data_IF_405333816256
#
_entry.id   IF_405333816256
#
_cell.length_a   1.000
_cell.length_b   1.000
_cell.length_c   1.000
_cell.angle_alpha   90.00
_cell.angle_beta   90.00
_cell.angle_gamma   90.00
#
_symmetry.space_group_name_H-M   'P 1'
#
loop_
_entity.id
_entity.type
_entity.pdbx_description
1 polymer ?
#
# COMPACT_ATOMS: atom_id res chain seq x y z
N UNK A 1 -0.65 19.86 -2.98
CA UNK A 1 -2.11 19.07 -2.88
C UNK A 1 -3.14 20.26 -3.46
N UNK A 2 -4.36 19.95 -3.73
CA UNK A 2 -5.47 20.13 -3.82
C UNK A 2 -6.07 20.56 -2.74
N UNK A 3 -7.34 21.09 -2.10
CA UNK A 3 -8.22 21.69 -0.44
C UNK A 3 -9.45 20.49 -1.08
N UNK A 4 -9.96 20.28 0.15
CA UNK A 4 -11.09 19.67 0.38
C UNK A 4 -12.45 19.69 -1.08
N UNK A 5 -12.31 21.38 -0.80
CA UNK A 5 -13.48 22.23 -1.78
C UNK A 5 -13.06 21.90 -3.18
N UNK A 6 -11.81 22.21 -3.76
CA UNK A 6 -11.10 21.89 -4.90
C UNK A 6 -11.52 20.31 -5.80
N UNK A 7 -11.25 19.64 -4.32
CA UNK A 7 -11.64 17.84 -4.67
C UNK A 7 -13.39 18.16 -4.91
N UNK A 8 -13.95 18.43 -4.25
CA UNK A 8 -15.49 18.34 -4.44
C UNK A 8 -16.22 19.17 -5.22
N UNK A 9 -15.37 20.14 -5.55
CA UNK A 9 -16.15 20.83 -6.91
C UNK A 9 -15.73 19.85 -8.68
N UNK A 10 -14.65 19.24 -8.30
CA UNK A 10 -13.79 18.20 -9.29
C UNK A 10 -14.91 17.43 -9.81
N UNK A 11 -15.04 16.67 -8.24
CA UNK A 11 -15.97 15.21 -8.12
C UNK A 11 -17.46 15.55 -8.60
N UNK A 12 -18.39 16.66 -7.95
CA UNK A 12 -19.45 17.03 -8.98
C UNK A 12 -19.66 17.30 -10.02
N UNK A 13 -18.50 18.06 -10.65
CA UNK A 13 -18.88 18.12 -11.99
C UNK A 13 -18.21 17.09 -13.22
N UNK A 14 -18.34 15.81 -12.08
CA UNK A 14 -17.72 14.24 -13.44
C UNK A 14 -18.31 13.37 -12.77
N UNK A 15 -19.71 13.38 -12.00
CA UNK A 15 -20.26 12.32 -11.61
C UNK A 15 -20.92 11.68 -12.61
N UNK A 16 -20.76 11.80 -14.12
CA UNK A 16 -21.21 11.26 -14.97
C UNK A 16 -20.02 10.53 -15.95
N UNK A 17 -18.93 11.13 -15.66
CA UNK A 17 -18.13 10.81 -16.52
C UNK A 17 -16.76 10.19 -15.88
N UNK A 18 -16.42 8.88 -16.85
CA UNK A 18 -15.45 7.63 -16.51
C UNK A 18 -14.25 8.39 -15.62
N UNK A 19 -14.23 8.28 -14.33
CA UNK A 19 -12.78 8.78 -14.20
C UNK A 19 -11.57 8.01 -14.66
N UNK A 20 -10.42 8.49 -14.66
CA UNK A 20 -9.14 8.16 -14.70
C UNK A 20 -8.46 7.65 -13.69
N UNK A 21 -8.58 6.04 -13.54
CA UNK A 21 -7.99 5.80 -12.05
C UNK A 21 -6.56 6.19 -11.72
N UNK A 22 -5.77 6.57 -10.82
CA UNK A 22 -4.71 6.33 -11.18
C UNK A 22 -4.05 5.52 -9.75
N UNK A 23 -4.59 5.38 -9.34
CA UNK A 23 -4.52 4.04 -8.06
C UNK A 23 -5.85 3.85 -7.61
N UNK A 24 -5.74 2.54 -6.84
CA UNK A 24 -7.23 2.13 -6.21
C UNK A 24 -6.58 0.62 -5.67
N UNK A 25 -7.09 0.75 -3.78
CA UNK A 25 -6.78 -0.32 -3.73
C UNK A 25 -7.61 -1.61 -3.89
N UNK A 26 -8.42 -1.45 -4.43
CA UNK A 26 -9.39 -2.78 -4.85
C UNK A 26 -9.53 -3.04 -6.69
N UNK A 27 -9.47 -4.21 -6.74
CA UNK A 27 -9.90 -4.48 -8.24
C UNK A 27 -11.18 -5.00 -8.41
N UNK A 28 -12.05 -5.60 -9.20
CA UNK A 28 -12.68 -6.12 -9.72
C UNK A 28 -13.49 -7.48 -8.59
N UNK A 29 -12.31 -8.35 -8.22
CA UNK A 29 -12.62 -9.53 -7.22
C UNK A 29 -11.64 -9.56 -5.77
N UNK A 30 -11.48 -8.29 -5.56
CA UNK A 30 -11.72 -7.86 -4.07
C UNK A 30 -9.95 -7.20 -3.97
N UNK A 31 -9.11 -6.56 -2.50
CA UNK A 31 -7.84 -6.07 -2.79
C UNK A 31 -7.05 -6.04 -3.48
N UNK A 32 -6.24 -5.55 -4.53
CA UNK A 32 -5.29 -5.52 -4.88
C UNK A 32 -3.92 -6.78 -4.45
N UNK A 33 -2.81 -6.82 -5.06
CA UNK A 33 -2.10 -8.05 -4.30
C UNK A 33 -1.08 -7.31 -3.17
N UNK A 34 -0.78 -6.30 -4.21
CA UNK A 34 0.15 -5.21 -2.89
C UNK A 34 -0.54 -4.76 -1.57
N UNK A 35 -1.94 -4.39 -1.50
CA UNK A 35 -2.82 -4.48 -0.56
C UNK A 35 -2.90 -5.44 0.51
N UNK A 36 -3.17 -7.00 -0.09
CA UNK A 36 -2.91 -7.73 0.67
C UNK A 36 -1.22 -8.74 1.27
N UNK A 37 -0.54 -8.35 0.58
CA UNK A 37 0.51 -8.36 0.98
C UNK A 37 0.68 -7.44 2.61
N UNK A 38 0.92 -6.17 2.19
CA UNK A 38 0.91 -5.21 3.61
C UNK A 38 -0.37 -5.74 4.11
N UNK A 39 -1.15 -6.36 4.36
CA UNK A 39 -2.45 -6.83 5.41
C UNK A 39 -1.54 -7.75 5.82
N UNK A 40 -0.47 -8.96 5.46
CA UNK A 40 -0.27 -10.10 6.04
C UNK A 40 0.87 -9.58 6.60
N UNK A 41 1.90 -8.50 6.13
CA UNK A 41 3.42 -8.08 6.73
C UNK A 41 2.53 -6.81 7.81
N UNK A 42 1.23 -6.49 8.59
CA UNK A 42 0.93 -5.89 9.05
C UNK A 42 0.51 -6.99 10.71
N UNK A 43 0.24 -8.09 10.03
CA UNK A 43 -0.26 -9.30 11.01
C UNK A 43 0.73 -9.92 11.13
N UNK A 44 2.02 -9.69 10.82
CA UNK A 44 3.71 -10.33 10.97
C UNK A 44 4.33 -9.01 12.10
N UNK A 45 4.11 -7.91 12.00
CA UNK A 45 4.43 -6.99 12.61
C UNK A 45 3.34 -7.38 14.33
N UNK A 46 1.95 -6.90 13.85
CA UNK A 46 1.08 -7.29 15.13
C UNK A 46 1.56 -8.53 15.96
N UNK A 47 2.08 -9.49 15.81
CA UNK A 47 2.31 -10.71 15.90
C UNK A 47 3.56 -10.83 16.88
N UNK A 48 4.72 -9.91 16.38
CA UNK A 48 6.27 -9.57 16.79
C UNK A 48 6.05 -8.71 18.02
N UNK A 49 4.85 -7.73 17.81
CA UNK A 49 5.21 -6.27 18.99
C UNK A 49 4.35 -6.91 19.81
N UNK A 50 3.34 -8.45 20.24
CA UNK A 50 2.90 -8.92 21.01
C UNK A 50 2.72 -9.99 21.53
N UNK A 51 4.10 -10.40 21.35
CA UNK A 51 4.64 -11.91 21.52
C UNK A 51 4.02 -12.46 22.90
N UNK A 52 4.70 -11.93 23.96
CA UNK A 52 4.70 -11.99 25.40
C UNK A 52 2.86 -12.95 25.51
N UNK A 53 1.95 -12.30 24.55
CA UNK A 53 0.53 -11.99 25.31
C UNK A 53 -0.38 -12.39 24.19
N UNK A 54 0.14 -13.81 22.76
CA UNK A 54 -1.04 -13.66 22.13
C UNK A 54 -0.67 -15.16 21.51
N UNK A 55 -1.82 -15.77 20.90
CA UNK A 55 -2.18 -17.11 20.27
C UNK A 55 -1.40 -17.55 19.59
N UNK A 56 -1.14 -18.62 19.02
CA UNK A 56 -0.74 -19.35 17.70
C UNK A 56 -0.77 -18.14 16.49
N UNK A 57 1.00 -17.79 16.23
CA UNK A 57 1.15 -16.86 15.05
C UNK A 57 -0.17 -17.58 13.80
N UNK A 58 0.00 -18.22 13.81
CA UNK A 58 -0.99 -19.42 12.33
C UNK A 58 -2.52 -18.51 12.39
N UNK A 59 -3.27 -18.14 13.86
CA UNK A 59 -4.60 -17.72 13.97
C UNK A 59 -4.07 -16.05 13.92
N UNK A 60 -3.57 -15.46 14.16
CA UNK A 60 -2.79 -13.98 13.97
C UNK A 60 -2.88 -13.61 12.65
N UNK A 61 -2.26 -14.55 11.57
CA UNK A 61 -2.03 -14.58 10.64
C UNK A 61 -3.34 -14.47 9.38
N UNK A 62 -4.15 -15.41 9.84
CA UNK A 62 -5.53 -16.06 9.31
C UNK A 62 -6.52 -14.31 9.21
N UNK A 63 -6.50 -14.14 10.24
CA UNK A 63 -7.16 -12.71 10.78
C UNK A 63 -6.78 -11.43 9.55
N UNK A 64 -5.28 -11.75 9.47
CA UNK A 64 -4.04 -10.55 8.18
C UNK A 64 -4.58 -11.65 6.73
N UNK A 65 -5.48 -12.24 6.76
CA UNK A 65 -5.73 -12.44 5.20
C UNK A 65 -4.40 -13.85 4.80
N UNK A 66 -4.09 -14.42 5.92
CA UNK A 66 -2.98 -15.59 5.14
C UNK A 66 -3.89 -16.32 4.25
N UNK A 67 -4.92 -17.05 4.55
CA UNK A 67 -5.59 -17.91 3.42
C UNK A 67 -5.99 -17.02 2.09
N UNK A 68 -6.06 -15.70 1.70
CA UNK A 68 -6.04 -15.46 0.65
C UNK A 68 -5.46 -15.10 -0.64
N UNK A 69 -3.91 -16.00 -0.29
CA UNK A 69 -3.26 -16.11 -1.22
C UNK A 69 -3.17 -17.44 -2.01
N UNK A 70 -2.76 -17.57 -3.21
CA UNK A 70 -2.67 -19.10 -3.80
C UNK A 70 -1.21 -19.01 -4.59
N UNK A 71 -0.28 -19.70 -3.87
CA UNK A 71 -0.84 -20.79 -3.08
C UNK A 71 -0.38 -19.98 -1.67
N UNK A 72 -1.27 -20.48 -0.47
CA UNK A 72 -1.31 -20.13 0.84
C UNK A 72 0.28 -20.03 1.07
N UNK A 73 0.85 -19.55 2.17
CA UNK A 73 2.21 -19.67 2.65
C UNK A 73 2.78 -20.55 3.61
N UNK A 74 3.75 -21.54 3.72
CA UNK A 74 4.02 -22.34 4.10
C UNK A 74 4.68 -22.17 5.23
N UNK A 75 4.61 -22.93 6.37
CA UNK A 75 5.25 -22.72 7.72
C UNK A 75 6.80 -21.67 7.52
N UNK A 76 7.37 -22.56 6.92
CA UNK A 76 9.12 -22.23 6.61
C UNK A 76 8.84 -20.69 6.37
N UNK A 77 8.03 -20.13 5.40
CA UNK A 77 7.89 -18.89 4.30
C UNK A 77 7.60 -18.09 5.88
N UNK A 78 6.57 -18.56 6.34
CA UNK A 78 6.49 -17.52 7.87
C UNK A 78 7.25 -17.23 8.54
N UNK A 79 8.04 -18.13 8.54
CA UNK A 79 9.21 -18.31 9.66
C UNK A 79 10.06 -17.13 9.12
N UNK A 80 10.53 -17.18 7.92
CA UNK A 80 11.29 -16.12 6.70
C UNK A 80 10.50 -15.17 7.28
N UNK A 81 9.02 -14.50 7.20
CA UNK A 81 8.79 -12.99 7.45
C UNK A 81 8.86 -12.58 8.65
N UNK A 82 9.26 -13.10 9.80
CA UNK A 82 9.42 -13.23 10.93
C UNK A 82 11.03 -12.53 11.18
N UNK A 83 11.56 -13.19 10.36
CA UNK A 83 13.02 -13.42 10.33
C UNK A 83 13.52 -11.93 9.56
N UNK A 84 12.90 -11.54 8.76
CA UNK A 84 12.77 -10.03 8.23
C UNK A 84 11.93 -9.04 8.76
N UNK A 85 11.91 -9.37 9.77
CA UNK A 85 10.56 -8.48 10.67
C UNK A 85 11.54 -7.02 10.78
N UNK A 86 12.61 -6.19 11.05
CA UNK A 86 13.30 -5.03 10.82
C UNK A 86 13.18 -4.60 9.56
N UNK A 87 12.65 -5.48 8.02
CA UNK A 87 12.73 -4.70 6.78
C UNK A 87 10.90 -4.30 6.36
N UNK A 88 10.42 -5.39 7.29
CA UNK A 88 8.44 -5.01 7.69
C UNK A 88 8.42 -4.00 8.02
N UNK A 89 8.94 -3.76 9.14
CA UNK A 89 8.60 -2.08 9.58
C UNK A 89 8.88 -0.98 8.49
N UNK A 90 9.96 -0.77 7.64
CA UNK A 90 10.52 0.09 6.83
C UNK A 90 9.09 0.39 5.70
N UNK A 91 8.45 -0.79 5.18
CA UNK A 91 7.19 -1.33 3.99
C UNK A 91 6.36 -0.30 5.08
N UNK A 92 5.92 -1.22 6.18
CA UNK A 92 4.82 -0.52 7.10
C UNK A 92 4.80 1.07 7.48
N UNK A 93 6.12 1.47 7.50
CA UNK A 93 6.12 3.05 7.33
C UNK A 93 6.02 3.69 6.22
N UNK A 94 6.07 2.92 5.30
CA UNK A 94 5.53 4.02 3.66
C UNK A 94 4.58 3.77 3.78
N UNK A 95 3.76 2.34 4.10
CA UNK A 95 2.25 2.44 4.27
C UNK A 95 1.29 3.48 4.90
N UNK A 96 2.10 3.72 6.06
CA UNK A 96 1.39 4.41 6.55
C UNK A 96 1.70 5.91 6.42
N UNK A 97 2.37 6.11 5.64
CA UNK A 97 3.35 7.52 4.96
C UNK A 97 2.13 7.98 3.91
N UNK A 98 1.92 6.89 3.29
CA UNK A 98 0.68 6.89 2.10
C UNK A 98 -0.88 7.36 2.24
N UNK A 99 -0.94 6.39 3.81
CA UNK A 99 -2.32 6.37 4.45
C UNK A 99 -2.66 8.17 4.69
N UNK A 100 -1.37 8.52 5.99
CA UNK A 100 -1.31 10.10 5.88
C UNK A 100 -1.20 10.97 4.71
N UNK A 101 -0.59 10.83 3.61
CA UNK A 101 -1.19 11.72 2.32
C UNK A 101 -2.43 11.62 1.84
N UNK A 102 -3.48 10.75 2.29
CA UNK A 102 -4.85 10.33 1.95
C UNK A 102 -5.90 10.24 2.89
N UNK A 103 -5.33 10.64 3.67
CA UNK A 103 -6.20 11.07 5.04
C UNK A 103 -7.28 11.86 4.35
N UNK A 104 -8.74 12.27 4.93
CA UNK A 104 -9.57 13.08 4.76
C UNK A 104 -8.95 14.57 5.51
N UNK A 105 -8.52 14.61 6.75
CA UNK A 105 -7.58 15.79 7.08
C UNK A 105 -5.98 15.33 7.13
N UNK A 106 -5.28 15.49 5.97
CA UNK A 106 -3.81 14.98 6.24
C UNK A 106 -2.76 15.97 7.32
N UNK A 107 -2.55 15.58 7.69
CA UNK A 107 -1.33 15.91 8.53
C UNK A 107 -0.50 17.28 7.35
N UNK A 108 -0.20 18.53 8.20
CA UNK A 108 0.74 19.83 7.29
C UNK A 108 1.58 18.96 6.93
N UNK A 109 2.57 18.00 7.42
CA UNK A 109 4.06 17.50 7.19
C UNK A 109 3.40 16.47 6.28
N UNK A 110 2.57 15.76 5.70
CA UNK A 110 1.98 14.30 5.03
C UNK A 110 2.58 14.21 3.75
N UNK A 111 3.32 15.15 3.07
CA UNK A 111 3.88 15.83 1.88
C UNK A 111 4.91 15.67 1.48
N UNK A 112 5.91 16.32 3.06
CA UNK A 112 7.17 15.93 3.84
C UNK A 112 7.67 14.96 3.95
N UNK A 113 6.76 13.83 4.48
CA UNK A 113 6.72 12.53 5.21
C UNK A 113 6.74 11.49 4.17
N UNK A 114 6.39 11.55 3.14
CA UNK A 114 5.94 10.89 2.09
C UNK A 114 7.38 10.13 1.70
N UNK A 115 6.82 8.73 1.88
CA UNK A 115 7.62 7.51 1.49
C UNK A 115 7.97 6.75 0.47
N UNK A 116 8.45 6.16 -0.43
CA UNK A 116 8.35 5.25 -1.56
C UNK A 116 7.87 4.34 -1.46
N UNK A 117 6.83 3.45 -1.52
CA UNK A 117 6.69 1.76 -1.24
C UNK A 117 7.27 1.09 -1.86
N UNK A 118 7.71 1.10 -3.31
CA UNK A 118 8.40 0.74 -3.89
C UNK A 118 9.98 0.47 -3.39
N UNK A 119 10.56 1.41 -3.28
CA UNK A 119 11.92 1.01 -2.91
C UNK A 119 12.15 0.59 -1.39
N UNK A 120 11.06 0.69 -0.46
CA UNK A 120 10.99 0.07 0.71
C UNK A 120 10.84 -1.18 0.36
N UNK A 121 9.99 -2.12 -0.49
CA UNK A 121 9.77 -3.35 -1.06
C UNK A 121 10.62 -3.55 -1.77
N UNK A 122 11.50 -3.31 -2.12
CA UNK A 122 13.33 -3.36 -2.82
C UNK A 122 14.10 -3.55 -1.76
N UNK A 123 14.33 -3.10 -0.86
CA UNK A 123 15.43 -2.97 0.13
C UNK A 123 14.70 -4.27 0.75
N UNK A 124 13.18 -4.55 1.26
CA UNK A 124 13.06 -5.39 2.23
C UNK A 124 13.66 -7.02 1.75
N UNK A 125 13.27 -6.81 0.20
CA UNK A 125 13.72 -8.41 -0.93
C UNK A 125 14.79 -8.48 -0.69
N UNK A 126 15.84 -7.88 -1.15
CA UNK A 126 17.15 -7.55 -1.23
C UNK A 126 17.73 -8.16 0.36
N UNK A 127 17.10 -7.45 1.52
CA UNK A 127 17.78 -8.31 2.47
C UNK A 127 17.21 -9.50 3.05
N UNK A 128 15.85 -10.24 2.06
CA UNK A 128 15.79 -11.72 1.94
C UNK A 128 16.90 -12.35 1.62
N UNK A 129 17.45 -11.74 0.38
CA UNK A 129 18.47 -12.56 -0.32
C UNK A 129 19.51 -12.39 0.23
N UNK A 130 20.14 -12.30 1.34
CA UNK A 130 21.52 -11.88 2.19
C UNK A 130 20.62 -13.20 3.68
N UNK A 131 20.00 -13.16 3.73
CA UNK A 131 19.10 -14.88 4.78
C UNK A 131 18.83 -15.55 4.07
N UNK A 132 19.78 -17.26 4.22
CA UNK A 132 19.21 -18.25 4.06
C UNK A 132 18.16 -18.50 4.42
N UNK A 133 17.67 -18.30 5.52
CA UNK A 133 16.84 -18.83 6.61
C UNK A 133 14.81 -18.47 5.91
N UNK A 134 15.14 -17.09 4.70
CA UNK A 134 14.35 -16.70 4.11
C UNK A 134 13.76 -17.10 3.15
N UNK A 135 14.53 -18.64 2.33
CA UNK A 135 14.65 -19.05 0.84
C UNK A 135 13.19 -19.51 0.57
N UNK A 136 12.59 -20.10 1.71
CA UNK A 136 11.05 -20.28 1.58
C UNK A 136 10.26 -19.16 1.36
N UNK A 137 10.13 -18.13 2.17
CA UNK A 137 9.71 -17.19 2.08
C UNK A 137 9.84 -16.20 0.70
N UNK A 138 11.31 -16.07 -0.12
CA UNK A 138 11.54 -15.64 -1.66
C UNK A 138 11.06 -16.32 -2.48
N UNK A 139 10.46 -17.60 -2.81
CA UNK A 139 10.11 -18.60 -3.55
C UNK A 139 8.91 -17.90 -3.21
N UNK A 140 8.13 -17.97 -2.55
CA UNK A 140 6.49 -18.24 -2.10
C UNK A 140 6.10 -17.17 -2.87
N UNK A 141 6.88 -15.75 -2.09
CA UNK A 141 6.49 -14.65 -2.81
C UNK A 141 6.55 -14.28 -4.29
N UNK A 142 7.88 -14.84 -5.13
CA UNK A 142 8.10 -15.23 -6.58
C UNK A 142 6.63 -15.78 -6.84
N UNK A 143 6.24 -16.88 -7.00
CA UNK A 143 5.32 -17.40 -7.29
C UNK A 143 3.86 -16.72 -6.80
N UNK A 144 4.12 -16.22 -5.69
CA UNK A 144 2.50 -14.99 -5.43
C UNK A 144 2.40 -14.22 -6.86
N UNK A 145 3.61 -13.66 -7.20
CA UNK A 145 3.31 -12.55 -8.28
C UNK A 145 4.62 -11.38 -7.30
N UNK A 146 5.39 -11.55 -6.89
CA UNK A 146 6.12 -9.72 -6.62
C UNK A 146 6.51 -9.12 -7.31
N UNK A 147 6.43 -9.17 -8.73
CA UNK A 147 6.76 -8.38 -9.96
C UNK A 147 5.37 -8.11 -9.86
N UNK A 148 4.39 -7.83 -10.04
CA UNK A 148 3.01 -7.59 -9.44
C UNK A 148 3.03 -6.39 -8.58
N UNK A 149 3.51 -7.22 -7.35
CA UNK A 149 3.50 -6.44 -6.30
C UNK A 149 4.23 -5.41 -6.30
N UNK A 150 5.83 -5.18 -7.15
CA UNK A 150 6.21 -4.13 -7.18
C UNK A 150 5.78 -3.19 -8.46
N UNK A 151 5.33 -3.60 -9.29
CA UNK A 151 4.53 -2.53 -9.86
C UNK A 151 3.49 -2.08 -9.59
N UNK A 152 2.48 -2.64 -8.43
CA UNK A 152 1.30 -2.20 -8.08
C UNK A 152 2.35 -0.91 -7.03
N UNK A 153 2.84 -1.21 -6.82
CA UNK A 153 3.91 -0.17 -5.11
C UNK A 153 4.48 0.96 -6.45
N UNK A 154 4.67 0.65 -7.32
CA UNK A 154 5.42 1.62 -8.26
C UNK A 154 3.94 2.65 -9.11
N UNK A 155 2.99 2.68 -8.96
CA UNK A 155 1.59 2.81 -9.50
C UNK A 155 0.99 3.73 -8.29
N UNK A 156 1.21 3.59 -7.11
CA UNK A 156 0.72 3.65 -5.77
C UNK A 156 1.72 5.26 -6.04
N UNK A 157 2.89 4.92 -5.77
CA UNK A 157 4.17 6.01 -5.60
C UNK A 157 3.66 6.85 -6.89
N UNK A 158 3.20 6.61 -7.80
CA UNK A 158 3.17 7.92 -8.75
C UNK A 158 1.92 8.28 -8.48
N UNK A 159 1.33 7.61 -8.19
CA UNK A 159 -0.78 8.64 -7.54
C UNK A 159 0.29 9.24 -6.26
N UNK A 160 0.08 9.12 -5.38
CA UNK A 160 1.00 9.75 -4.42
C UNK A 160 1.40 11.01 -4.70
N UNK A 161 3.00 11.15 -5.68
CA UNK A 161 3.39 11.96 -6.50
C UNK A 161 2.26 12.99 -6.77
N UNK A 162 1.59 12.27 -7.96
CA UNK A 162 0.53 13.27 -8.39
C UNK A 162 -0.74 13.76 -7.52
N UNK A 163 -0.64 13.45 -6.40
CA UNK A 163 -1.47 13.87 -5.40
C UNK A 163 -0.98 15.30 -4.99
N UNK A 164 0.38 14.95 -4.36
CA UNK A 164 1.03 16.13 -4.00
C UNK A 164 1.66 17.16 -4.89
N UNK A 165 1.95 16.84 -6.51
CA UNK A 165 1.79 17.77 -7.36
C UNK A 165 0.69 18.61 -7.92
N UNK A 166 -0.61 17.88 -7.43
CA UNK A 166 -1.87 18.58 -7.51
C UNK A 166 -2.45 18.58 -8.97
N UNK A 167 -2.00 16.89 -9.57
CA UNK A 167 -2.58 16.52 -10.82
C UNK A 167 -3.71 15.39 -10.41
N UNK A 168 -3.69 15.13 -9.08
CA UNK A 168 -4.28 14.03 -8.74
C UNK A 168 -5.26 14.67 -7.30
N UNK A 169 -6.62 13.71 -7.37
CA UNK A 169 -7.42 14.14 -6.15
C UNK A 169 -7.56 12.75 -5.96
N UNK A 170 -8.40 12.64 -4.32
CA UNK A 170 -9.36 11.78 -3.95
C UNK A 170 -10.51 11.95 -3.97
N UNK A 171 -11.47 11.24 -4.78
CA UNK A 171 -13.20 10.97 -5.32
C UNK A 171 -13.45 10.40 -3.72
N UNK A 172 -14.63 10.87 -3.47
CA UNK A 172 -15.64 9.94 -2.50
C UNK A 172 -15.86 8.62 -2.50
N UNK A 173 -15.72 7.87 -3.73
CA UNK A 173 -15.60 6.63 -3.79
C UNK A 173 -14.23 5.74 -3.39
N UNK A 174 -13.39 6.53 -3.65
CA UNK A 174 -12.03 6.13 -2.89
C UNK A 174 -11.09 5.65 -3.67
N UNK A 175 -10.05 5.58 -3.64
CA UNK A 175 -8.93 5.71 -4.88
C UNK A 175 -8.25 7.00 -4.50
N UNK A 176 -7.52 7.09 -6.24
CA UNK A 176 -6.92 8.39 -6.52
C UNK A 176 -7.07 8.64 -8.27
N UNK A 177 -7.77 9.59 -8.46
CA UNK A 177 -8.27 9.95 -9.93
C UNK A 177 -7.29 11.07 -10.94
N UNK A 178 -6.98 11.27 -11.56
CA UNK A 178 -6.21 12.15 -12.25
C UNK A 178 -7.13 13.48 -11.87
N UNK A 179 -6.72 14.93 -12.38
CA UNK A 179 -7.83 15.89 -12.41
C UNK A 179 -7.53 15.96 -13.85
N UNK A 180 -8.95 16.06 -14.23
CA UNK A 180 -9.41 16.45 -15.93
C UNK A 180 -8.55 17.57 -16.05
N UNK A 181 -8.08 17.37 -17.88
CA UNK A 181 -7.55 18.44 -18.25
C UNK A 181 -8.19 20.04 -18.59
N UNK A 182 -9.75 19.99 -18.17
CA UNK A 182 -10.53 21.13 -18.36
C UNK A 182 -10.70 21.69 -17.42
N UNK A 183 -9.58 21.34 -16.32
CA UNK A 183 -9.99 22.21 -14.80
C UNK A 183 -10.33 23.70 -15.48
N UNK A 184 -10.97 24.64 -14.68
CA UNK A 184 -11.18 25.96 -14.24
C UNK A 184 -9.58 26.15 -13.35
N UNK A 185 -9.11 27.43 -13.57
CA UNK A 185 -8.06 27.79 -12.92
C UNK A 185 -8.05 28.33 -11.21
N UNK A 186 -8.45 27.46 -10.34
CA UNK A 186 -8.61 27.52 -9.00
C UNK A 186 -7.50 28.27 -8.15
N UNK A 187 -6.08 28.33 -8.89
CA UNK A 187 -5.48 29.44 -8.26
C UNK A 187 -5.41 31.05 -8.56
N UNK A 188 -6.81 31.12 -9.05
CA UNK A 188 -6.86 32.57 -9.04
C UNK A 188 -8.80 33.20 -8.16
N UNK A 189 -8.41 31.85 -6.79
CA UNK A 189 -9.98 31.80 -6.02
C UNK A 189 -9.30 32.11 -4.62
#
# INVERSE_FOLDING_TARGET
MLTTAQMATIDARHEDTLLHWLWSDWTATGPCLLCRVLTLFQGADTYLRNTPWRPDMATVLRQHGRDDFNPVPSQEAILGLLSAWPHIGKVLTADQTFNDLTASEPPADATDRFRSMRSALIQFRTALDHDLRTLELRNWLKVIGWGTVLQQAEERDQAGHALIEGRAFLPAEGGIAEVPPDRPNYAET
#
